data_IF_013748780026
#
_entry.id   IF_013748780026
#
_cell.length_a   1.000
_cell.length_b   1.000
_cell.length_c   1.000
_cell.angle_alpha   90.00
_cell.angle_beta   90.00
_cell.angle_gamma   90.00
#
_symmetry.space_group_name_H-M   'P 1'
#
loop_
_entity.id
_entity.type
_entity.pdbx_description
1 polymer ?
#
# COMPACT_ATOMS: atom_id res chain seq x y z
N UNK A 1 14.34 -6.20 5.05
CA UNK A 1 13.42 -7.67 5.35
C UNK A 1 14.37 -7.87 6.23
N UNK A 2 14.11 -8.68 6.78
CA UNK A 2 14.72 -9.93 8.20
C UNK A 2 15.13 -9.46 9.94
N UNK A 3 14.57 -7.70 10.27
CA UNK A 3 14.40 -7.80 11.46
C UNK A 3 13.62 -7.81 11.91
N UNK A 4 12.87 -8.63 13.17
CA UNK A 4 11.28 -8.75 13.73
C UNK A 4 10.93 -7.01 13.68
N UNK A 5 11.32 -6.14 14.36
CA UNK A 5 10.98 -4.93 14.51
C UNK A 5 10.80 -3.88 13.55
N UNK A 6 10.93 -4.45 12.29
CA UNK A 6 10.92 -4.01 11.25
C UNK A 6 9.56 -4.45 10.30
N UNK A 7 9.51 -6.01 10.70
CA UNK A 7 7.97 -6.09 10.67
C UNK A 7 7.12 -6.25 11.19
N UNK A 8 7.36 -6.04 12.72
CA UNK A 8 6.46 -5.73 13.78
C UNK A 8 6.05 -3.87 13.19
N UNK A 9 6.65 -2.84 13.04
CA UNK A 9 6.50 -1.82 12.42
C UNK A 9 5.38 -1.74 11.30
N UNK A 10 5.85 -2.46 10.80
CA UNK A 10 4.57 -2.72 9.04
C UNK A 10 4.03 -3.70 9.28
N UNK A 11 3.87 -4.32 10.00
CA UNK A 11 2.27 -4.62 10.58
C UNK A 11 1.59 -3.69 11.50
N UNK A 12 1.74 -3.11 12.53
CA UNK A 12 1.33 -2.03 12.81
C UNK A 12 0.73 -1.08 12.10
N UNK A 13 1.92 -0.19 10.81
CA UNK A 13 1.18 -0.01 9.87
C UNK A 13 0.10 0.53 9.26
N UNK A 14 0.41 -0.91 8.72
CA UNK A 14 -0.46 -1.62 8.09
C UNK A 14 -2.04 -1.61 8.24
N UNK A 15 -1.66 -2.51 9.74
CA UNK A 15 -3.10 -2.38 10.35
C UNK A 15 -4.27 -1.24 10.66
N UNK A 16 -3.74 -0.59 10.87
CA UNK A 16 -3.96 1.43 10.79
C UNK A 16 -4.24 1.45 9.33
N UNK A 17 -3.79 1.34 8.51
CA UNK A 17 -3.90 1.69 7.24
C UNK A 17 -5.19 1.31 6.68
N UNK A 18 -5.35 -0.18 6.90
CA UNK A 18 -6.62 -0.59 6.20
C UNK A 18 -7.79 -0.46 7.17
N UNK A 19 -7.79 0.04 8.31
CA UNK A 19 -8.77 -0.22 9.35
C UNK A 19 -8.74 1.75 9.36
N UNK A 20 -7.90 2.52 8.66
CA UNK A 20 -8.49 4.01 8.40
C UNK A 20 -8.68 4.10 7.31
N UNK A 21 -9.92 4.15 6.65
CA UNK A 21 -10.10 4.61 5.43
C UNK A 21 -9.46 5.81 5.26
N UNK A 22 -9.87 7.27 5.94
CA UNK A 22 -9.44 8.32 5.74
C UNK A 22 -7.93 8.44 5.73
N UNK A 23 -7.51 7.69 6.23
CA UNK A 23 -5.70 8.03 6.11
C UNK A 23 -5.72 7.43 4.86
N UNK A 24 -6.18 6.07 4.22
CA UNK A 24 -5.66 5.71 2.97
C UNK A 24 -6.71 6.67 1.76
N UNK A 25 -7.14 7.57 1.82
CA UNK A 25 -7.87 8.00 1.14
C UNK A 25 -7.20 9.83 1.05
N UNK A 26 -6.24 9.94 2.15
CA UNK A 26 -5.41 10.49 2.15
C UNK A 26 -4.13 10.44 1.19
N UNK A 27 -3.85 9.46 1.11
CA UNK A 27 -2.53 9.49 0.69
C UNK A 27 -2.69 9.63 -0.86
N UNK A 28 -1.70 10.65 -1.65
CA UNK A 28 -1.64 10.87 -3.08
C UNK A 28 -1.43 10.09 -4.01
N UNK A 29 -1.64 9.78 -5.03
CA UNK A 29 -0.97 8.05 -6.28
C UNK A 29 0.33 7.65 -5.74
N UNK A 30 1.60 8.93 -5.67
CA UNK A 30 2.50 8.19 -5.94
C UNK A 30 3.00 7.64 -4.39
N UNK A 31 2.21 7.99 -3.25
CA UNK A 31 2.60 7.51 -1.85
C UNK A 31 1.56 6.40 -1.73
N UNK A 32 0.61 5.82 -2.70
CA UNK A 32 -0.07 4.69 -2.62
C UNK A 32 0.78 4.04 -3.12
N UNK A 33 1.25 3.93 -4.50
CA UNK A 33 1.59 3.56 -5.38
C UNK A 33 3.49 2.80 -4.18
N UNK A 34 4.21 3.66 -4.04
CA UNK A 34 4.98 3.46 -3.28
C UNK A 34 4.54 2.48 -1.64
N UNK A 35 3.67 2.39 -1.28
CA UNK A 35 3.62 1.76 0.21
C UNK A 35 2.86 0.75 -0.51
N UNK A 36 2.12 0.46 -1.49
CA UNK A 36 1.80 -1.08 -1.57
C UNK A 36 3.55 -2.12 -2.28
N UNK A 37 4.18 -1.11 -3.11
CA UNK A 37 5.71 -1.82 -2.98
C UNK A 37 6.06 -2.31 -2.11
N UNK A 38 5.77 -1.39 -0.66
CA UNK A 38 6.95 -1.33 0.75
C UNK A 38 5.81 -2.85 0.94
N UNK A 39 4.48 -2.92 1.28
CA UNK A 39 3.61 -3.97 1.74
C UNK A 39 4.12 -5.45 1.19
N UNK A 40 4.19 -5.08 0.17
CA UNK A 40 4.91 -6.36 -1.09
C UNK A 40 5.95 -7.14 0.02
N UNK A 41 6.72 -6.46 0.46
CA UNK A 41 8.08 -6.90 1.19
C UNK A 41 8.15 -8.04 2.31
N UNK A 42 6.53 -8.33 3.25
CA UNK A 42 6.15 -8.91 3.96
C UNK A 42 4.99 -9.44 3.56
N UNK A 43 4.83 -10.43 2.20
CA UNK A 43 3.67 -10.84 1.84
C UNK A 43 2.68 -12.05 3.23
N UNK A 44 3.69 -12.60 4.30
CA UNK A 44 3.08 -13.98 4.68
C UNK A 44 2.39 -12.62 6.21
N UNK A 45 2.82 -11.76 6.93
CA UNK A 45 2.14 -10.38 7.32
C UNK A 45 0.46 -10.36 6.85
N UNK A 46 -0.05 -10.90 7.83
CA UNK A 46 -1.66 -10.58 7.33
C UNK A 46 -2.20 -9.17 7.22
N UNK A 47 -2.21 -8.31 8.44
CA UNK A 47 -2.18 -6.93 8.15
C UNK A 47 -1.39 -5.91 6.86
N UNK A 48 -0.32 -6.74 6.36
CA UNK A 48 0.18 -5.81 5.36
C UNK A 48 -0.21 -6.32 3.78
N UNK A 49 -0.86 -7.42 4.00
CA UNK A 49 -2.32 -7.78 2.66
C UNK A 49 -3.15 -7.67 2.54
N UNK A 50 -4.14 -7.27 3.79
CA UNK A 50 -5.12 -6.54 3.93
C UNK A 50 -4.98 -5.01 3.20
N UNK A 51 -3.61 -4.43 4.31
CA UNK A 51 -3.91 -3.08 3.66
C UNK A 51 -2.97 -2.92 2.23
N UNK A 52 -3.05 -3.76 1.59
CA UNK A 52 -2.10 -4.04 0.30
C UNK A 52 -3.75 -3.70 -0.62
N UNK A 53 -4.69 -4.97 -0.37
CA UNK A 53 -5.84 -5.15 -1.00
C UNK A 53 -6.55 -4.31 -0.38
N UNK A 54 -6.37 -2.88 0.45
CA UNK A 54 -7.59 -1.81 0.44
C UNK A 54 -7.19 -1.39 -0.20
N UNK A 55 -5.59 -1.05 -0.98
CA UNK A 55 -5.19 -0.01 -1.73
C UNK A 55 -5.25 -0.21 -3.06
N UNK A 56 -5.15 -1.46 -3.32
CA UNK A 56 -5.30 -2.02 -4.72
C UNK A 56 -6.57 -1.46 -5.21
N UNK A 57 -7.59 -2.37 -4.52
CA UNK A 57 -9.24 -1.97 -4.60
C UNK A 57 -9.54 -0.33 -4.82
N UNK A 58 -9.09 0.86 -3.93
CA UNK A 58 -9.02 1.94 -4.20
C UNK A 58 -8.68 2.35 -5.67
N UNK A 59 -7.76 1.82 -5.61
CA UNK A 59 -6.72 2.20 -7.28
C UNK A 59 -7.88 1.54 -8.19
N UNK A 60 -8.17 0.25 -8.57
CA UNK A 60 -8.68 -0.22 -9.46
C UNK A 60 -10.41 0.59 -9.34
N UNK A 61 -10.71 1.08 -8.63
CA UNK A 61 -11.96 1.87 -8.61
C UNK A 61 -12.34 3.23 -9.08
N UNK A 62 -10.37 3.68 -8.39
CA UNK A 62 -10.65 5.29 -8.92
C UNK A 62 -10.15 5.55 -10.35
N UNK A 63 -10.42 6.05 -10.70
CA UNK A 63 -9.84 6.20 -12.50
C UNK A 63 -8.74 7.52 -12.40
N UNK A 64 -9.28 8.58 -11.71
CA UNK A 64 -8.76 9.86 -11.55
C UNK A 64 -7.21 9.48 -10.64
N UNK A 65 -7.05 8.55 -9.87
CA UNK A 65 -6.28 8.08 -9.07
C UNK A 65 -4.91 7.02 -9.95
N UNK A 66 -5.77 6.22 -11.14
CA UNK A 66 -4.94 5.53 -11.53
C UNK A 66 -3.64 6.64 -12.82
N UNK A 67 -5.00 7.36 -13.08
CA UNK A 67 -4.06 8.54 -14.60
C UNK A 67 -3.49 9.56 -14.07
N UNK A 68 -3.68 9.61 -12.69
CA UNK A 68 -2.79 10.93 -11.91
C UNK A 68 -1.28 9.98 -11.55
N UNK A 69 -1.13 8.57 -11.70
CA UNK A 69 0.07 7.51 -12.05
C UNK A 69 0.70 7.69 -12.91
N UNK A 70 2.34 8.49 -12.59
CA UNK A 70 3.53 8.87 -13.03
C UNK A 70 4.05 7.10 -13.76
N UNK A 71 4.95 7.12 -14.78
CA UNK A 71 5.99 5.72 -15.18
C UNK A 71 6.10 4.84 -13.91
N UNK A 72 6.90 5.91 -13.02
CA UNK A 72 7.25 5.50 -11.33
C UNK A 72 6.25 5.10 -10.74
N UNK A 73 5.01 5.32 -10.47
CA UNK A 73 3.92 5.07 -9.87
C UNK A 73 3.59 3.72 -10.62
N UNK A 74 3.30 3.75 -12.07
CA UNK A 74 2.57 2.43 -12.42
C UNK A 74 3.67 1.05 -12.10
N UNK A 75 5.35 1.32 -12.46
CA UNK A 75 5.71 0.66 -11.76
C UNK A 75 6.30 -0.40 -10.31
N UNK A 76 6.11 0.75 -9.97
CA UNK A 76 6.16 0.81 -8.21
C UNK A 76 4.37 -0.64 -7.68
N UNK A 77 3.57 0.24 -8.11
CA UNK A 77 2.27 -0.58 -8.24
C UNK A 77 2.22 -1.82 -8.40
N UNK A 78 2.90 -2.27 -9.93
CA UNK A 78 2.86 -3.57 -10.81
C UNK A 78 4.07 -4.21 -10.18
N UNK A 79 5.16 -3.73 -9.47
CA UNK A 79 6.15 -4.64 -9.09
C UNK A 79 5.71 -5.00 -7.58
N UNK A 80 4.02 -4.65 -7.07
CA UNK A 80 3.83 -4.92 -5.59
C UNK A 80 3.46 -6.07 -5.49
#
# INVERSE_FOLDING_TARGET
PGTPDCEAAASALASRLANDRDLRNALNPQELAKTLNALSKWPDTPDCADAANALASRLANERSLRNALDPQGVANALNA
#
